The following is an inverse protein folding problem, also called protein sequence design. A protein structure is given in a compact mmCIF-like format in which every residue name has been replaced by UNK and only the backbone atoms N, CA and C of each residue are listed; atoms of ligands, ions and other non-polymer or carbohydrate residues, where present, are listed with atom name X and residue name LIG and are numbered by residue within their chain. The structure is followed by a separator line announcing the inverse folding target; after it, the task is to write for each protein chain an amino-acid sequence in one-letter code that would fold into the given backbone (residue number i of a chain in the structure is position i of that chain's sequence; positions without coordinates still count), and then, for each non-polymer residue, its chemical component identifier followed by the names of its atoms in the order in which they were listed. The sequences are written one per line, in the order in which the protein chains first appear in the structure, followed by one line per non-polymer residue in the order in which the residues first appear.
data_IF_067377975309
#
_entry.id   IF_067377975309
#
_cell.length_a   1.000
_cell.length_b   1.000
_cell.length_c   1.000
_cell.angle_alpha   90.00
_cell.angle_beta   90.00
_cell.angle_gamma   90.00
#
_symmetry.space_group_name_H-M   'P 1'
#
loop_
_entity.id
_entity.type
_entity.pdbx_description
1 polymer ?
#
# COMPACT_ATOMS: atom_id res chain seq x y z
N UNK A 1 46.50 24.48 65.66
CA UNK A 1 45.81 24.34 65.10
C UNK A 1 45.66 24.17 63.59
N UNK A 2 45.22 23.03 62.77
CA UNK A 2 45.58 22.40 61.96
C UNK A 2 45.28 22.90 60.66
N UNK A 3 46.21 22.99 59.56
CA UNK A 3 45.80 23.72 58.17
C UNK A 3 45.82 22.73 57.20
N UNK A 4 45.38 21.27 57.84
CA UNK A 4 45.25 20.29 56.80
C UNK A 4 44.01 19.93 56.27
N UNK A 5 42.93 20.25 57.14
CA UNK A 5 41.51 20.30 57.07
C UNK A 5 40.73 20.74 56.02
N UNK A 6 41.62 22.20 54.77
CA UNK A 6 41.03 23.12 54.56
C UNK A 6 41.23 22.55 53.10
N UNK A 7 42.05 21.39 52.36
CA UNK A 7 42.52 21.21 51.02
C UNK A 7 41.47 19.99 50.63
N UNK A 8 40.75 19.14 51.36
CA UNK A 8 39.99 18.20 51.02
C UNK A 8 38.75 18.55 50.72
N UNK A 9 38.53 19.69 50.74
CA UNK A 9 36.95 20.01 50.39
C UNK A 9 36.71 20.68 49.00
N UNK A 10 37.56 21.18 48.39
CA UNK A 10 37.88 21.70 46.99
C UNK A 10 37.83 21.15 45.87
N UNK A 11 38.13 19.53 46.40
CA UNK A 11 38.22 18.98 44.84
C UNK A 11 37.46 17.69 44.65
N UNK A 12 36.44 17.90 45.53
CA UNK A 12 35.07 17.20 45.27
C UNK A 12 34.35 17.19 44.50
N UNK A 13 34.13 18.94 44.69
CA UNK A 13 32.56 19.73 44.21
C UNK A 13 32.71 19.51 42.47
N UNK A 14 33.56 19.12 41.81
CA UNK A 14 33.48 19.55 40.19
C UNK A 14 33.44 18.14 39.88
N UNK A 15 33.60 16.95 40.25
CA UNK A 15 33.69 15.37 40.00
C UNK A 15 32.42 15.21 40.06
N UNK A 16 31.02 15.58 40.53
CA UNK A 16 30.05 15.22 40.98
C UNK A 16 28.88 16.10 39.75
N UNK A 17 29.55 17.27 39.56
CA UNK A 17 28.65 18.10 38.29
C UNK A 17 29.21 17.56 36.87
N UNK A 18 30.16 16.87 36.60
CA UNK A 18 31.02 16.57 35.47
C UNK A 18 29.80 14.74 35.11
N UNK A 19 29.46 14.22 36.07
CA UNK A 19 28.76 13.30 35.74
C UNK A 19 27.56 13.38 35.81
N UNK A 20 26.50 14.31 35.84
CA UNK A 20 25.46 14.45 35.71
C UNK A 20 24.98 15.26 34.08
N UNK A 21 26.10 15.46 33.17
CA UNK A 21 25.75 15.82 31.73
C UNK A 21 26.74 14.81 30.72
N UNK A 22 26.41 13.64 31.08
CA UNK A 22 26.85 12.29 30.36
C UNK A 22 25.64 11.93 30.09
N UNK A 23 25.01 11.90 30.53
CA UNK A 23 23.06 10.76 31.03
C UNK A 23 21.77 11.72 29.69
N UNK A 24 22.16 11.63 28.44
CA UNK A 24 20.76 11.96 27.44
C UNK A 24 21.15 11.83 26.03
N UNK A 25 21.92 11.21 25.85
CA UNK A 25 21.06 11.00 24.07
C UNK A 25 21.50 9.78 23.62
N UNK A 26 20.63 8.90 24.52
CA UNK A 26 19.85 7.70 23.69
C UNK A 26 19.19 8.49 22.53
N UNK A 27 20.10 8.83 21.64
CA UNK A 27 19.19 8.84 20.22
C UNK A 27 18.09 7.53 20.28
N UNK A 28 16.95 7.51 20.62
CA UNK A 28 16.00 7.02 20.01
C UNK A 28 15.70 7.35 18.65
N UNK A 29 16.15 5.71 17.91
CA UNK A 29 15.96 5.85 16.28
C UNK A 29 14.50 6.44 16.26
N UNK A 30 14.34 7.66 15.65
CA UNK A 30 12.88 8.19 15.78
C UNK A 30 11.60 7.35 15.26
N UNK A 31 10.89 6.96 15.94
CA UNK A 31 9.64 5.61 16.07
C UNK A 31 8.93 6.37 14.59
N UNK A 32 9.18 5.49 13.65
CA UNK A 32 8.73 5.73 11.90
C UNK A 32 7.60 5.16 11.62
N UNK A 33 6.32 5.56 10.89
CA UNK A 33 5.41 4.46 10.51
C UNK A 33 6.01 4.32 9.26
N UNK A 34 6.19 3.26 9.14
CA UNK A 34 7.01 2.61 7.62
C UNK A 34 5.53 1.95 6.63
N UNK A 35 5.66 2.87 5.59
CA UNK A 35 5.11 2.14 4.65
C UNK A 35 5.66 1.60 3.34
N UNK A 36 5.33 0.61 3.19
CA UNK A 36 5.65 0.10 2.05
C UNK A 36 5.06 0.12 0.72
N UNK A 37 5.36 -0.17 -0.45
CA UNK A 37 5.57 0.75 -2.03
C UNK A 37 5.63 -0.62 -2.66
N UNK A 38 4.63 -1.42 -3.07
CA UNK A 38 5.07 -2.62 -3.69
C UNK A 38 4.45 -2.54 -5.03
N UNK A 39 5.57 -1.89 -6.43
CA UNK A 39 4.97 -1.58 -7.37
C UNK A 39 6.10 -1.95 -8.17
N UNK A 40 6.02 -2.56 -9.74
CA UNK A 40 6.66 -2.90 -10.58
C UNK A 40 7.39 -1.55 -11.22
N UNK A 41 8.71 -1.48 -11.05
CA UNK A 41 9.75 -0.27 -11.67
C UNK A 41 10.39 -1.26 -12.81
N UNK A 42 10.58 -2.12 -12.82
CA UNK A 42 11.24 -2.86 -14.57
C UNK A 42 10.12 -3.88 -14.88
N UNK A 43 10.35 -4.60 -15.80
CA UNK A 43 9.39 -5.26 -16.32
C UNK A 43 8.31 -4.63 -17.28
N UNK A 44 7.68 -5.26 -17.85
CA UNK A 44 6.40 -4.71 -18.65
C UNK A 44 4.96 -3.61 -17.69
N UNK A 45 5.15 -3.52 -16.42
CA UNK A 45 4.02 -2.92 -15.95
C UNK A 45 4.66 -1.53 -15.66
N UNK A 46 6.45 -1.56 -15.71
CA UNK A 46 7.00 -0.57 -14.76
C UNK A 46 6.60 0.91 -15.64
N UNK A 47 5.74 0.93 -16.55
CA UNK A 47 5.33 2.11 -16.90
C UNK A 47 4.40 3.20 -16.42
N UNK A 48 3.64 1.71 -16.05
CA UNK A 48 2.10 2.50 -15.00
C UNK A 48 2.39 2.07 -13.72
N UNK A 49 2.90 1.39 -13.44
CA UNK A 49 3.27 1.31 -11.63
C UNK A 49 4.21 2.22 -11.48
N UNK A 50 5.58 2.47 -11.85
CA UNK A 50 6.37 3.75 -11.60
C UNK A 50 5.46 5.36 -11.42
N UNK A 51 4.92 5.29 -11.72
CA UNK A 51 4.08 7.48 -11.33
C UNK A 51 3.28 6.70 -9.86
N UNK A 52 2.62 5.28 -9.95
CA UNK A 52 1.86 4.94 -8.79
C UNK A 52 3.06 4.99 -7.70
N UNK A 53 4.21 4.36 -7.33
CA UNK A 53 5.27 4.81 -6.27
C UNK A 53 5.51 6.68 -6.52
N UNK A 54 5.86 6.91 -7.70
CA UNK A 54 6.54 8.35 -7.72
C UNK A 54 5.13 9.50 -6.77
N UNK A 55 3.71 8.73 -7.12
CA UNK A 55 2.70 9.58 -6.36
C UNK A 55 2.76 9.37 -4.71
N UNK A 56 3.11 7.78 -4.23
CA UNK A 56 3.31 7.81 -2.87
C UNK A 56 3.98 8.63 -2.65
N UNK A 57 5.44 8.53 -2.90
CA UNK A 57 6.49 9.19 -2.16
C UNK A 57 6.22 10.49 -1.97
N UNK A 58 5.40 11.49 -3.38
CA UNK A 58 5.33 12.42 -3.40
C UNK A 58 4.02 12.93 -1.96
N UNK A 59 3.45 11.97 -2.01
CA UNK A 59 2.21 12.23 -0.99
C UNK A 59 3.15 11.89 0.59
N UNK A 60 3.81 10.80 1.18
CA UNK A 60 4.66 10.63 2.17
C UNK A 60 5.60 12.01 2.39
N UNK A 61 5.85 12.56 1.54
CA UNK A 61 6.71 13.97 1.66
C UNK A 61 5.87 14.77 1.84
N UNK A 62 4.88 15.38 1.51
CA UNK A 62 3.94 16.33 1.80
C UNK A 62 3.45 16.17 2.98
N UNK A 63 3.26 14.97 3.50
CA UNK A 63 2.95 14.48 5.26
C UNK A 63 3.80 14.26 5.88
N UNK A 64 4.84 14.56 5.98
CA UNK A 64 6.08 14.63 6.31
C UNK A 64 6.50 16.07 6.48
N UNK A 65 5.80 16.85 5.49
CA UNK A 65 6.21 18.46 5.95
C UNK A 65 5.57 19.16 6.74
N UNK A 66 4.14 18.55 6.85
CA UNK A 66 3.05 19.00 7.84
C UNK A 66 3.14 18.37 9.03
N UNK A 67 4.39 17.61 9.01
CA UNK A 67 4.42 17.28 10.80
C UNK A 67 4.54 15.49 10.91
N UNK A 68 4.40 14.83 9.77
CA UNK A 68 4.00 13.57 9.98
C UNK A 68 2.76 12.76 10.16
N UNK A 69 2.61 11.72 10.70
CA UNK A 69 1.43 11.23 11.34
C UNK A 69 1.66 11.19 13.08
N UNK A 70 0.49 11.42 13.71
CA UNK A 70 0.64 10.78 15.15
C UNK A 70 1.56 10.89 15.51
N UNK A 71 2.72 12.64 15.02
CA UNK A 71 3.78 12.32 15.78
C UNK A 71 4.69 11.95 15.46
N UNK A 72 4.71 11.39 14.62
CA UNK A 72 5.84 10.25 13.40
C UNK A 72 6.25 10.34 12.43
N UNK A 73 7.49 10.66 12.26
CA UNK A 73 7.55 10.58 10.46
C UNK A 73 7.16 9.42 9.55
N UNK A 74 6.32 9.29 8.43
CA UNK A 74 6.30 8.26 7.31
C UNK A 74 8.11 8.42 6.62
N UNK A 75 7.43 7.00 6.49
CA UNK A 75 8.86 6.12 5.97
C UNK A 75 8.69 5.05 5.05
N UNK A 76 9.23 5.41 3.81
CA UNK A 76 8.73 4.77 2.35
C UNK A 76 10.36 3.69 2.39
N UNK A 77 9.17 2.23 2.07
CA UNK A 77 9.95 1.35 2.22
C UNK A 77 9.67 0.80 0.19
N UNK A 78 10.31 1.01 -0.62
CA UNK A 78 10.40 0.69 -1.41
C UNK A 78 10.47 -1.21 -2.00
N UNK A 79 10.10 -1.36 -2.80
CA UNK A 79 9.97 -2.71 -3.41
C UNK A 79 9.95 -2.83 -4.46
N UNK A 80 10.85 -3.61 -5.89
CA UNK A 80 10.67 -3.96 -6.99
C UNK A 80 10.20 -5.11 -7.68
N UNK A 81 8.90 -5.74 -7.35
CA UNK A 81 8.68 -7.51 -7.94
C UNK A 81 9.14 -7.67 -9.21
N UNK A 82 9.26 -6.66 -10.13
CA UNK A 82 9.61 -6.56 -11.80
C UNK A 82 8.95 -7.23 -12.33
N UNK A 83 7.47 -7.01 -12.61
CA UNK A 83 6.25 -7.32 -13.16
C UNK A 83 6.80 -8.95 -13.05
N UNK A 84 6.77 -9.59 -11.57
CA UNK A 84 6.96 -11.27 -11.96
C UNK A 84 6.06 -11.39 -10.95
N UNK A 85 4.90 -11.76 -10.38
CA UNK A 85 4.04 -12.45 -10.16
C UNK A 85 4.33 -13.26 -8.61
N UNK A 86 4.83 -14.36 -8.56
CA UNK A 86 5.61 -14.80 -7.37
C UNK A 86 6.80 -13.56 -6.94
N UNK A 87 7.50 -12.98 -7.88
CA UNK A 87 8.38 -12.40 -7.09
C UNK A 87 7.28 -10.85 -5.95
N UNK A 88 6.02 -11.32 -6.72
CA UNK A 88 5.71 -9.85 -6.00
C UNK A 88 5.03 -10.55 -4.42
N UNK A 89 4.87 -11.71 -4.38
CA UNK A 89 4.39 -12.73 -3.20
C UNK A 89 5.58 -12.68 -2.28
N UNK A 90 6.89 -12.89 -2.76
CA UNK A 90 7.93 -12.71 -2.27
C UNK A 90 8.51 -11.64 -1.29
N UNK A 91 8.41 -10.23 -2.42
CA UNK A 91 8.57 -9.02 -2.08
C UNK A 91 7.26 -8.49 -1.04
N UNK A 92 6.28 -8.54 -0.82
CA UNK A 92 5.15 -8.54 0.15
C UNK A 92 5.58 -9.54 1.61
N UNK A 93 5.96 -10.24 1.22
CA UNK A 93 6.48 -11.22 2.65
C UNK A 93 7.90 -10.29 3.11
N UNK A 94 8.83 -9.99 2.25
CA UNK A 94 10.01 -9.09 2.70
C UNK A 94 9.03 -8.03 2.77
N UNK A 95 8.20 -7.12 2.99
CA UNK A 95 7.89 -5.67 3.39
C UNK A 95 7.42 -6.10 5.21
N UNK A 96 6.69 -7.09 5.20
CA UNK A 96 5.85 -7.73 6.35
C UNK A 96 6.62 -8.13 7.59
N UNK A 97 7.38 -9.22 7.27
CA UNK A 97 8.23 -10.68 8.46
C UNK A 97 9.20 -9.77 8.33
N UNK A 98 10.31 -8.91 6.83
CA UNK A 98 11.62 -8.65 7.63
C UNK A 98 11.51 -6.81 7.58
N UNK A 99 11.08 -6.24 6.60
CA UNK A 99 11.13 -4.62 6.78
C UNK A 99 10.14 -4.15 7.81
N UNK A 100 8.97 -4.84 8.22
CA UNK A 100 8.11 -4.88 9.58
C UNK A 100 7.55 -3.05 8.79
N UNK A 101 6.66 -3.14 7.82
CA UNK A 101 5.70 -2.13 7.36
C UNK A 101 4.85 -2.34 7.86
N UNK A 102 4.13 -1.56 8.34
CA UNK A 102 2.80 -0.81 9.17
C UNK A 102 1.63 -1.46 8.17
N UNK A 103 1.82 -0.74 7.02
CA UNK A 103 0.96 -0.92 5.65
C UNK A 103 1.53 -0.84 4.47
N UNK A 104 0.97 -1.91 3.67
CA UNK A 104 1.25 -1.26 2.35
C UNK A 104 0.39 -0.88 1.42
N UNK A 105 1.35 -0.07 0.56
CA UNK A 105 0.12 0.09 -1.04
C UNK A 105 1.08 -0.34 -1.75
N UNK A 106 -0.27 -0.91 -3.09
CA UNK A 106 0.42 -1.58 -4.19
C UNK A 106 -0.25 -2.44 -5.13
N UNK A 107 0.28 -3.34 -5.98
CA UNK A 107 -0.14 -3.84 -7.16
C UNK A 107 -0.85 -2.94 -7.98
N UNK A 108 -1.07 -3.36 -9.29
CA UNK A 108 -1.67 -2.96 -10.29
C UNK A 108 -2.45 -3.64 -10.93
N UNK A 109 -2.29 -4.93 -11.30
CA UNK A 109 -2.56 -5.88 -11.93
C UNK A 109 -3.29 -6.91 -11.32
N UNK A 110 -4.88 -7.06 -11.99
CA UNK A 110 -5.38 -8.47 -10.68
C UNK A 110 -4.84 -9.86 -10.54
N UNK A 111 -3.68 -9.86 -11.17
CA UNK A 111 -3.04 -11.53 -10.83
C UNK A 111 -1.77 -10.65 -9.84
N UNK A 112 -1.21 -9.87 -10.09
CA UNK A 112 -0.45 -9.49 -9.03
C UNK A 112 -1.13 -9.29 -7.52
N UNK A 113 -2.16 -8.56 -7.73
CA UNK A 113 -2.65 -8.53 -6.35
C UNK A 113 -3.53 -10.28 -5.43
N UNK A 114 -3.34 -10.94 -6.64
CA UNK A 114 -4.14 -12.39 -6.25
C UNK A 114 -2.65 -13.25 -5.48
N UNK A 115 -1.45 -13.14 -6.25
CA UNK A 115 -0.15 -13.46 -6.20
C UNK A 115 0.10 -13.13 -4.55
N UNK A 116 -0.26 -11.87 -4.30
CA UNK A 116 0.19 -10.98 -2.48
C UNK A 116 -0.94 -11.45 -1.50
N UNK A 117 -2.53 -11.97 -2.02
CA UNK A 117 -3.46 -12.22 -1.05
C UNK A 117 -3.08 -12.95 0.09
N UNK A 118 -2.98 -14.36 -0.32
CA UNK A 118 -2.57 -15.12 0.87
C UNK A 118 -1.31 -14.61 1.55
N UNK A 119 -0.14 -14.12 0.95
CA UNK A 119 0.76 -13.31 2.27
C UNK A 119 0.13 -12.43 3.03
N UNK A 120 -0.44 -11.34 2.49
CA UNK A 120 -1.24 -10.67 3.38
C UNK A 120 -1.99 -11.18 4.49
N UNK A 121 -2.91 -12.26 4.17
CA UNK A 121 -3.73 -13.29 4.63
C UNK A 121 -2.83 -13.94 6.02
N UNK A 122 -1.77 -14.52 5.58
CA UNK A 122 -1.07 -15.18 7.02
C UNK A 122 -0.10 -14.86 7.57
N UNK A 123 0.60 -13.41 6.71
CA UNK A 123 0.95 -12.39 8.42
C UNK A 123 0.28 -11.46 9.03
N UNK A 124 -1.17 -11.85 8.47
CA UNK A 124 -1.80 -10.64 9.39
C UNK A 124 -1.52 -9.39 8.70
N UNK A 125 -0.81 -9.38 7.11
CA UNK A 125 -0.19 -7.39 6.30
C UNK A 125 -1.90 -6.56 6.21
N UNK A 126 -1.24 -5.58 6.26
CA UNK A 126 -2.24 -4.85 5.96
C UNK A 126 -2.07 -4.42 4.06
N UNK A 127 -2.42 -4.51 3.16
CA UNK A 127 -3.24 -4.29 1.29
C UNK A 127 -3.66 -2.64 1.00
N UNK A 128 -3.66 -1.66 0.71
CA UNK A 128 -4.48 -0.62 0.23
C UNK A 128 -4.23 -1.09 -1.57
N UNK A 129 -4.75 -1.69 -2.29
CA UNK A 129 -5.17 -2.00 -3.63
C UNK A 129 -5.65 -0.80 -4.64
N UNK A 130 -4.89 0.10 -4.89
CA UNK A 130 -5.19 1.35 -5.42
C UNK A 130 -6.09 1.41 -7.14
N UNK A 131 -6.00 0.55 -7.39
CA UNK A 131 -6.67 0.32 -8.74
C UNK A 131 -8.46 0.16 -8.93
N UNK A 132 -9.24 0.13 -9.40
CA UNK A 132 -10.50 -0.68 -10.09
C UNK A 132 -9.81 -2.43 -10.08
N UNK A 133 -10.90 -3.59 -9.73
CA UNK A 133 -10.57 -4.51 -9.90
C UNK A 133 -12.24 -5.08 -10.34
N UNK A 134 -12.09 -6.41 -10.65
CA UNK A 134 -12.98 -7.09 -10.93
C UNK A 134 -14.16 -7.40 -9.86
N UNK A 135 -13.93 -7.36 -8.82
CA UNK A 135 -14.86 -7.60 -7.58
C UNK A 135 -14.59 -9.46 -7.19
N UNK A 136 -15.85 -10.11 -7.03
CA UNK A 136 -15.43 -11.58 -6.54
C UNK A 136 -15.13 -11.55 -5.97
N UNK A 137 -14.15 -10.40 -4.82
CA UNK A 137 -12.95 -10.88 -4.17
C UNK A 137 -12.99 -10.38 -2.14
N UNK A 138 -12.98 -10.34 -1.26
CA UNK A 138 -12.75 -9.92 -0.26
C UNK A 138 -11.91 -10.70 0.99
N UNK A 139 -11.30 -9.53 1.59
CA UNK A 139 -10.61 -9.97 2.31
C UNK A 139 -9.98 -9.02 3.49
N UNK A 140 -10.22 -9.52 4.56
CA UNK A 140 -9.89 -8.52 5.98
C UNK A 140 -8.61 -7.44 6.00
N UNK A 141 -7.77 -8.15 4.97
CA UNK A 141 -6.06 -7.77 4.91
C UNK A 141 -6.17 -6.51 3.99
N UNK A 142 -7.35 -6.93 3.18
CA UNK A 142 -7.25 -5.75 1.46
C UNK A 142 -8.16 -5.11 1.56
N UNK A 143 -7.99 -3.35 1.48
CA UNK A 143 -8.69 -2.23 1.17
C UNK A 143 -8.71 -1.92 -0.22
N UNK A 144 -10.23 -2.32 -0.88
CA UNK A 144 -10.16 -2.21 -2.50
C UNK A 144 -10.73 -0.68 -2.71
N UNK A 145 -9.46 -0.06 -3.41
CA UNK A 145 -10.06 1.88 -2.71
C UNK A 145 -10.56 1.74 -4.67
N UNK A 146 -10.27 1.28 -5.37
CA UNK A 146 -10.65 1.30 -6.91
C UNK A 146 -12.16 1.29 -7.11
N UNK A 147 -12.73 1.35 -8.26
CA UNK A 147 -14.41 1.15 -8.58
C UNK A 147 -14.19 -0.61 -8.96
N UNK A 148 -15.63 -1.34 -8.30
CA UNK A 148 -15.56 -2.64 -8.51
C UNK A 148 -16.90 -2.47 -9.80
N UNK A 149 -17.18 -3.59 -10.17
CA UNK A 149 -18.59 -3.44 -11.51
C UNK A 149 -19.26 -3.22 -11.62
N UNK A 150 -20.04 -2.53 -10.25
CA UNK A 150 -21.15 -2.13 -9.67
C UNK A 150 -21.06 -0.37 -10.10
N UNK A 151 -19.73 0.06 -9.98
CA UNK A 151 -19.21 1.23 -9.39
C UNK A 151 -19.23 1.79 -11.00
N UNK A 152 -18.94 0.69 -12.23
CA UNK A 152 -18.23 1.29 -13.17
C UNK A 152 -18.79 0.51 -14.51
N UNK A 153 -19.01 -0.79 -14.92
CA UNK A 153 -18.57 -1.41 -16.11
C UNK A 153 -20.51 -1.49 -15.94
N UNK A 154 -21.10 -1.78 -14.99
CA UNK A 154 -22.36 -2.00 -14.76
C UNK A 154 -23.40 -0.95 -15.24
N UNK A 155 -22.93 0.18 -14.51
CA UNK A 155 -23.72 1.56 -15.00
C UNK A 155 -23.33 2.09 -16.53
N UNK A 156 -21.85 1.58 -16.71
CA UNK A 156 -21.97 1.79 -18.12
C UNK A 156 -23.11 1.02 -19.13
N UNK A 157 -22.84 0.02 -19.03
CA UNK A 157 -24.37 -0.95 -19.81
C UNK A 157 -25.48 -0.40 -19.50
N UNK A 158 -26.01 0.24 -18.71
CA UNK A 158 -26.89 0.40 -18.23
C UNK A 158 -27.44 1.75 -18.69
N UNK A 159 -26.28 3.00 -18.66
CA UNK A 159 -26.38 4.01 -19.77
C UNK A 159 -26.62 3.89 -21.40
N UNK A 160 -25.75 3.02 -22.00
CA UNK A 160 -25.64 1.91 -23.61
C UNK A 160 -27.59 1.34 -23.63
N UNK A 161 -28.04 0.98 -22.41
CA UNK A 161 -29.19 0.39 -22.80
C UNK A 161 -30.45 1.40 -22.77
N UNK A 162 -30.20 2.45 -22.05
CA UNK A 162 -31.02 3.74 -22.03
C UNK A 162 -31.62 4.64 -23.43
N UNK A 163 -32.48 5.15 -23.19
CA UNK A 163 -32.62 6.43 -24.78
C UNK A 163 -31.49 7.12 -24.86
N UNK A 164 -30.77 7.81 -24.08
CA UNK A 164 -29.48 8.48 -24.26
C UNK A 164 -28.24 8.12 -24.86
N UNK A 165 -28.53 6.35 -24.33
CA UNK A 165 -27.11 5.65 -24.35
C UNK A 165 -27.47 5.36 -25.63
N UNK A 166 -28.50 4.98 -26.57
CA UNK A 166 -28.57 4.91 -27.54
C UNK A 166 -29.37 3.22 -27.92
N UNK A 167 -30.23 2.75 -26.87
CA UNK A 167 -31.12 1.77 -26.95
C UNK A 167 -30.37 0.57 -27.20
N UNK A 168 -29.48 0.11 -26.90
CA UNK A 168 -28.35 -0.89 -27.16
C UNK A 168 -28.95 -2.11 -27.04
N UNK A 169 -29.00 -2.85 -27.89
CA UNK A 169 -30.19 -4.80 -27.53
C UNK A 169 -29.08 -5.82 -27.85
N UNK A 170 -28.14 -5.27 -28.71
CA UNK A 170 -26.88 -6.76 -29.05
C UNK A 170 -25.51 -6.22 -27.97
N UNK A 171 -25.06 -7.31 -27.63
CA UNK A 171 -24.12 -7.40 -27.06
C UNK A 171 -22.97 -8.08 -27.40
N UNK A 172 -21.85 -7.61 -27.57
CA UNK A 172 -20.60 -8.61 -27.78
C UNK A 172 -19.55 -7.85 -26.38
N UNK A 173 -19.03 -8.95 -25.90
CA UNK A 173 -17.88 -8.92 -24.95
C UNK A 173 -17.27 -9.38 -25.15
N UNK A 174 -16.14 -8.40 -24.97
CA UNK A 174 -14.56 -9.09 -25.89
C UNK A 174 -13.44 -8.41 -24.76
N UNK A 175 -13.07 -9.42 -24.56
CA UNK A 175 -11.51 -9.52 -23.39
C UNK A 175 -10.14 -9.85 -24.53
N UNK A 176 -9.66 -9.87 -23.47
CA UNK A 176 -8.28 -10.58 -22.88
C UNK A 176 -8.13 -11.98 -22.53
N UNK A 177 -7.39 -12.61 -22.40
CA UNK A 177 -7.31 -14.17 -21.94
C UNK A 177 -6.68 -14.00 -20.60
N UNK A 178 -7.35 -13.00 -19.82
CA UNK A 178 -6.74 -13.39 -18.08
C UNK A 178 -7.88 -12.92 -17.40
N UNK A 179 -7.41 -12.28 -16.10
CA UNK A 179 -8.38 -12.55 -14.89
C UNK A 179 -9.41 -11.37 -14.74
N UNK A 180 -9.10 -10.08 -14.65
CA UNK A 180 -10.14 -8.86 -14.93
C UNK A 180 -11.18 -8.71 -16.22
N UNK A 181 -10.65 -9.51 -17.36
CA UNK A 181 -12.03 -9.03 -18.16
C UNK A 181 -12.97 -10.69 -18.41
N UNK A 182 -12.59 -11.89 -18.15
CA UNK A 182 -12.86 -12.94 -17.48
C UNK A 182 -14.03 -12.30 -16.61
N UNK A 183 -13.73 -12.48 -15.26
CA UNK A 183 -14.42 -11.68 -14.45
C UNK A 183 -15.53 -10.69 -14.48
N UNK A 184 -15.22 -9.61 -15.10
CA UNK A 184 -16.18 -8.79 -15.85
C UNK A 184 -16.92 -9.27 -16.81
N UNK A 185 -16.69 -9.59 -17.60
CA UNK A 185 -17.75 -9.96 -18.64
C UNK A 185 -18.72 -11.27 -18.07
N UNK A 186 -18.04 -12.00 -17.38
CA UNK A 186 -19.01 -13.38 -16.34
C UNK A 186 -20.28 -12.51 -15.68
N UNK A 187 -19.78 -11.28 -14.80
CA UNK A 187 -20.82 -10.46 -14.20
C UNK A 187 -21.53 -9.64 -15.44
N UNK A 188 -20.90 -9.29 -16.23
CA UNK A 188 -21.91 -8.56 -17.25
C UNK A 188 -22.83 -9.55 -18.32
N UNK A 189 -22.47 -10.55 -18.13
CA UNK A 189 -23.30 -11.32 -19.17
C UNK A 189 -24.62 -12.13 -18.40
N UNK A 190 -24.33 -11.92 -17.03
CA UNK A 190 -25.04 -12.19 -15.81
C UNK A 190 -26.07 -11.30 -15.60
N UNK A 191 -25.38 -9.72 -15.61
CA UNK A 191 -26.50 -8.86 -15.28
C UNK A 191 -27.22 -7.94 -16.70
N UNK A 192 -27.21 -8.55 -18.06
CA UNK A 192 -27.77 -8.88 -18.80
C UNK A 192 -28.75 -9.24 -19.18
N UNK A 193 -28.75 -10.28 -18.78
CA UNK A 193 -29.92 -11.83 -18.64
C UNK A 193 -30.60 -11.44 -17.63
N UNK A 194 -30.23 -10.34 -16.75
CA UNK A 194 -31.49 -9.96 -15.65
C UNK A 194 -32.08 -9.00 -16.38
N UNK A 195 -31.26 -8.55 -17.27
CA UNK A 195 -31.92 -7.31 -18.13
C UNK A 195 -33.06 -8.18 -19.54
N UNK A 196 -33.18 -9.49 -19.86
CA UNK A 196 -33.76 -9.90 -20.62
C UNK A 196 -32.95 -10.21 -22.00
N UNK A 197 -31.61 -9.85 -22.13
CA UNK A 197 -30.70 -10.37 -23.26
C UNK A 197 -30.18 -11.56 -22.83
N UNK A 198 -30.90 -12.26 -24.19
CA UNK A 198 -30.41 -13.52 -24.15
C UNK A 198 -28.85 -13.65 -25.08
N UNK A 199 -28.40 -15.16 -24.85
CA UNK A 199 -26.95 -15.55 -25.26
C UNK A 199 -27.55 -15.71 -26.83
#
# INVERSE_FOLDING_TARGET
MDKRTSLMRRFVAPLVAAGLLASATVSHAADTIKIGILHSLSGTMAISETTLKDTMLMLIEEQNKKGGLLGKKLEAVVVDPASNWPLFAEKARELIAKNKVDVTFGCWTSVSRKSVLPVFEELNGLLFYPVQYEGEESSRNVFYTGAAPNQQAIPAVEYLMSEDGGSAKRWVLLGTDYVYPRTTNKILRAFLHTKGVKD
#
